data_IF_416573232795
#
_entry.id   IF_416573232795
#
_cell.length_a   1.000
_cell.length_b   1.000
_cell.length_c   1.000
_cell.angle_alpha   90.00
_cell.angle_beta   90.00
_cell.angle_gamma   90.00
#
_symmetry.space_group_name_H-M   'P 1'
#
loop_
_entity.id
_entity.type
_entity.pdbx_description
1 polymer ?
#
# COMPACT_ATOMS: atom_id res chain seq x y z
N UNK A 1 -5.55 -16.89 1.90
CA UNK A 1 -5.18 -18.00 1.01
C UNK A 1 -5.31 -18.98 1.45
N UNK A 2 -5.58 -20.13 0.34
CA UNK A 2 -6.10 -21.94 0.62
C UNK A 2 -4.99 -22.31 1.73
N UNK A 3 -3.63 -21.71 1.92
CA UNK A 3 -2.77 -22.15 2.37
C UNK A 3 -2.47 -21.60 4.27
N UNK A 4 -3.87 -20.56 4.26
CA UNK A 4 -3.94 -20.22 5.92
C UNK A 4 -3.00 -18.74 6.16
N UNK A 5 -2.22 -18.13 4.65
CA UNK A 5 -1.53 -17.32 4.90
C UNK A 5 -2.82 -15.87 4.41
N UNK A 6 -1.96 -14.80 5.59
CA UNK A 6 -3.39 -13.60 5.01
C UNK A 6 -2.60 -12.31 4.48
N UNK A 7 -2.95 -11.90 3.59
CA UNK A 7 -2.50 -10.94 3.04
C UNK A 7 -3.40 -9.74 3.41
N UNK A 8 -3.15 -8.30 2.84
CA UNK A 8 -3.60 -7.10 3.00
C UNK A 8 -4.88 -6.68 1.93
N UNK A 9 -4.33 -6.85 0.81
CA UNK A 9 -5.10 -6.83 -0.69
C UNK A 9 -4.82 -8.27 -1.12
N UNK A 10 -5.67 -8.25 -2.11
CA UNK A 10 -5.36 -9.50 -3.15
C UNK A 10 -4.28 -8.71 -4.25
N UNK A 11 -4.13 -7.73 -4.63
CA UNK A 11 -3.24 -7.10 -5.03
C UNK A 11 -1.92 -6.59 -4.72
N UNK A 12 -1.67 -7.34 -3.32
CA UNK A 12 -1.05 -6.72 -2.43
C UNK A 12 0.34 -8.00 -1.84
N UNK A 13 0.82 -8.70 -2.77
CA UNK A 13 0.95 -9.68 -1.77
C UNK A 13 2.53 -10.08 -0.65
N UNK A 14 2.25 -9.25 0.13
CA UNK A 14 2.55 -9.40 2.04
C UNK A 14 1.85 -9.90 2.52
N UNK A 15 2.86 -10.81 3.19
CA UNK A 15 2.34 -11.86 4.18
C UNK A 15 1.77 -11.55 5.33
N UNK A 16 1.06 -10.83 5.93
CA UNK A 16 1.08 -10.10 6.94
C UNK A 16 0.39 -11.06 8.20
N UNK A 17 0.81 -12.78 8.20
CA UNK A 17 0.09 -13.66 9.19
C UNK A 17 -0.59 -14.96 8.45
N UNK A 18 -0.36 -15.91 9.76
CA UNK A 18 -0.78 -17.11 9.11
C UNK A 18 -1.77 -17.91 10.16
N UNK A 19 -3.06 -18.32 10.02
CA UNK A 19 -4.57 -18.47 10.41
C UNK A 19 -3.76 -19.64 10.89
N UNK A 20 -3.14 -20.46 10.66
CA UNK A 20 -2.84 -21.96 11.49
C UNK A 20 -1.46 -21.39 12.72
N UNK A 21 -1.22 -20.19 12.71
CA UNK A 21 -0.30 -19.91 13.78
C UNK A 21 -1.18 -19.31 15.12
N UNK A 22 -1.93 -18.20 14.10
CA UNK A 22 -2.30 -17.34 15.10
C UNK A 22 -3.68 -16.94 14.82
N UNK A 23 -4.76 -16.09 15.41
CA UNK A 23 -5.76 -15.79 15.73
C UNK A 23 -5.84 -15.03 14.66
N UNK A 24 -7.15 -14.29 13.79
CA UNK A 24 -7.10 -12.82 12.93
C UNK A 24 -7.10 -12.23 13.77
N UNK A 25 -7.62 -12.06 15.03
CA UNK A 25 -7.46 -10.71 15.90
C UNK A 25 -6.14 -10.28 15.95
N UNK A 26 -5.50 -11.35 16.35
CA UNK A 26 -3.91 -10.79 16.57
C UNK A 26 -3.25 -11.10 15.24
N UNK A 27 -3.89 -11.22 14.03
CA UNK A 27 -2.67 -10.22 12.90
C UNK A 27 -3.38 -8.36 12.41
N UNK A 28 -4.99 -8.62 12.42
CA UNK A 28 -5.20 -7.62 12.61
C UNK A 28 -5.16 -6.39 13.33
N UNK A 29 -4.64 -6.98 14.78
CA UNK A 29 -4.09 -5.67 15.89
C UNK A 29 -3.29 -5.76 15.58
N UNK A 30 -1.56 -7.29 16.02
CA UNK A 30 -0.29 -6.55 15.57
C UNK A 30 0.03 -6.92 14.77
N UNK A 31 -0.17 -7.15 13.34
CA UNK A 31 0.69 -7.24 12.15
C UNK A 31 1.19 -5.45 11.91
N UNK A 32 2.59 -5.72 11.72
CA UNK A 32 2.97 -4.23 11.65
C UNK A 32 2.68 -3.70 10.73
N UNK A 33 2.75 -4.43 9.41
CA UNK A 33 2.16 -3.68 7.70
C UNK A 33 0.54 -3.46 7.91
N UNK A 34 -0.15 -4.08 9.00
CA UNK A 34 -1.78 -4.19 8.96
C UNK A 34 -1.57 -2.49 9.73
N UNK A 35 -1.24 -2.19 10.66
CA UNK A 35 -0.99 -0.81 12.06
C UNK A 35 -0.53 0.19 10.67
N UNK A 36 0.67 -0.14 10.05
CA UNK A 36 1.43 0.92 9.11
C UNK A 36 -0.21 1.48 7.91
N UNK A 37 -0.66 0.00 7.70
CA UNK A 37 -1.27 1.01 6.29
C UNK A 37 -2.69 1.67 6.68
N UNK A 38 -3.38 1.43 7.81
CA UNK A 38 -4.46 2.31 8.69
C UNK A 38 -4.12 3.95 9.76
N UNK A 39 -2.48 3.56 9.68
CA UNK A 39 -2.24 4.99 10.06
C UNK A 39 -2.01 5.92 8.38
N UNK A 40 -3.03 6.65 8.23
CA UNK A 40 -2.51 7.13 6.83
C UNK A 40 -1.61 8.90 7.19
N UNK A 41 -1.46 8.91 8.71
CA UNK A 41 -0.17 10.05 8.65
C UNK A 41 0.97 9.65 8.04
N UNK A 42 1.21 8.38 7.79
CA UNK A 42 2.26 7.52 7.69
C UNK A 42 2.77 7.38 5.90
N UNK A 43 1.62 8.25 5.13
CA UNK A 43 1.60 7.78 3.76
C UNK A 43 2.51 9.10 3.37
N UNK A 44 3.46 8.71 2.65
CA UNK A 44 4.21 10.14 1.80
C UNK A 44 3.45 11.27 1.15
N UNK A 45 3.97 12.45 1.08
CA UNK A 45 3.31 13.27 0.31
C UNK A 45 3.43 13.31 -1.09
N UNK A 46 2.28 13.38 -1.84
CA UNK A 46 1.00 14.45 -1.90
C UNK A 46 0.15 13.64 -0.92
N UNK A 47 0.27 12.10 -0.66
CA UNK A 47 -1.36 11.76 -0.49
C UNK A 47 -1.31 11.94 1.23
N UNK A 48 -0.46 12.01 1.84
CA UNK A 48 -0.23 11.89 3.35
C UNK A 48 -0.61 13.28 3.92
N UNK A 49 -0.44 14.42 2.97
CA UNK A 49 -0.98 15.74 3.05
C UNK A 49 -2.14 16.34 3.05
N UNK A 50 -2.79 15.30 1.71
CA UNK A 50 -4.00 15.68 1.03
C UNK A 50 -4.95 15.49 2.55
N UNK A 51 -6.16 16.67 2.49
CA UNK A 51 -7.36 16.96 3.00
C UNK A 51 -8.14 15.76 3.41
N UNK A 52 -8.09 14.84 1.92
CA UNK A 52 -9.20 13.68 2.10
C UNK A 52 -8.05 12.12 2.47
N UNK A 53 -6.83 12.45 3.18
CA UNK A 53 -6.26 11.26 3.35
C UNK A 53 -7.17 10.05 3.83
N UNK A 54 -7.84 10.33 5.17
CA UNK A 54 -8.27 9.44 5.56
C UNK A 54 -9.85 8.95 5.20
N UNK A 55 -10.42 9.53 4.38
CA UNK A 55 -11.28 9.58 3.04
C UNK A 55 -10.78 8.08 2.09
N UNK A 56 -10.02 8.69 1.15
CA UNK A 56 -9.71 7.69 0.68
C UNK A 56 -7.72 7.31 0.73
N UNK A 57 -7.00 8.27 0.68
CA UNK A 57 -5.44 8.01 0.97
C UNK A 57 -5.15 7.37 -0.21
N UNK A 58 -5.45 7.00 -1.61
CA UNK A 58 -5.02 5.96 -2.48
C UNK A 58 -5.04 4.59 -2.55
N UNK A 59 -4.67 4.19 -3.47
CA UNK A 59 -4.80 2.39 -3.81
C UNK A 59 -3.05 1.78 -2.51
N UNK A 60 -2.92 1.73 -1.46
CA UNK A 60 -1.94 1.11 -1.37
C UNK A 60 -1.64 -0.39 -2.28
N UNK A 61 -1.62 -1.08 -2.84
CA UNK A 61 -1.20 -2.56 -3.36
C UNK A 61 -0.83 -1.74 -5.41
N UNK A 62 -1.42 0.11 -5.50
CA UNK A 62 -0.87 0.39 -6.73
C UNK A 62 0.29 1.32 -5.58
N UNK A 63 0.55 1.73 -5.05
CA UNK A 63 1.79 2.44 -4.81
C UNK A 63 3.06 1.22 -4.40
N UNK A 64 2.50 0.43 -3.75
CA UNK A 64 3.28 -1.04 -3.56
C UNK A 64 3.84 -1.62 -5.01
N UNK A 65 2.89 -1.92 -5.96
CA UNK A 65 3.64 -2.72 -7.38
C UNK A 65 4.48 -1.62 -8.43
N UNK A 66 3.73 -0.11 -8.40
CA UNK A 66 4.62 0.48 -8.89
C UNK A 66 6.17 1.17 -8.26
N UNK A 67 6.15 1.23 -6.77
CA UNK A 67 7.01 2.04 -6.13
C UNK A 67 7.85 1.03 -5.26
N UNK A 68 7.50 -0.31 -5.17
CA UNK A 68 7.66 -1.02 -3.85
C UNK A 68 7.51 -0.94 -2.33
N UNK A 69 7.35 0.30 -2.60
CA UNK A 69 6.87 0.62 -0.91
C UNK A 69 5.34 1.18 -1.07
N UNK A 70 4.21 0.31 -0.26
CA UNK A 70 2.43 0.73 0.29
C UNK A 70 2.55 1.84 1.26
N UNK A 71 3.59 2.51 1.52
CA UNK A 71 3.25 3.94 1.87
C UNK A 71 3.89 5.31 0.85
N UNK A 72 4.18 4.97 0.01
CA UNK A 72 4.37 5.19 -1.89
C UNK A 72 2.73 6.11 -1.79
N UNK A 73 2.86 7.50 -2.66
CA UNK A 73 1.76 8.05 -3.52
C UNK A 73 0.96 6.73 -3.89
N UNK A 74 -0.22 7.00 -4.17
CA UNK A 74 -0.93 6.04 -5.45
C UNK A 74 -1.01 7.05 -7.03
N UNK A 75 -0.32 6.44 -7.77
CA UNK A 75 0.67 7.11 -8.97
C UNK A 75 -1.03 7.13 -9.95
N UNK A 76 -2.11 6.58 -9.39
CA UNK A 76 -3.73 6.54 -10.17
C UNK A 76 -3.99 7.91 -9.78
N UNK A 77 -3.97 8.44 -8.86
CA UNK A 77 -4.67 9.61 -7.99
C UNK A 77 -5.08 10.55 -9.17
N UNK A 78 -6.24 11.40 -9.13
CA UNK A 78 -6.63 12.48 -10.44
C UNK A 78 -5.68 13.46 -9.56
N UNK A 79 -5.86 14.12 -8.41
CA UNK A 79 -5.10 14.89 -7.76
C UNK A 79 -4.09 14.90 -7.50
N UNK A 80 -3.06 13.94 -7.16
CA UNK A 80 -1.77 13.47 -7.27
C UNK A 80 -1.18 13.87 -9.07
N UNK A 81 -1.69 14.36 -9.94
CA UNK A 81 -1.28 13.97 -11.50
C UNK A 81 0.14 14.38 -11.30
N UNK A 82 0.72 15.88 -11.16
CA UNK A 82 2.78 15.07 -10.87
C UNK A 82 3.07 14.31 -10.00
N UNK A 83 2.86 13.65 -9.45
CA UNK A 83 3.64 12.28 -9.38
C UNK A 83 3.01 11.16 -10.27
N UNK A 84 1.98 11.48 -10.71
CA UNK A 84 1.62 10.31 -11.78
C UNK A 84 2.53 10.49 -12.83
N UNK A 85 3.33 11.45 -13.37
CA UNK A 85 4.25 11.69 -14.71
C UNK A 85 5.71 11.83 -14.09
N UNK A 86 6.42 11.59 -12.68
CA UNK A 86 7.82 11.07 -12.46
C UNK A 86 7.78 9.76 -11.84
N UNK A 87 6.69 9.80 -11.51
CA UNK A 87 6.55 7.33 -11.64
C UNK A 87 6.38 7.09 -12.66
N UNK A 88 5.79 7.48 -13.77
CA UNK A 88 5.64 6.90 -14.75
C UNK A 88 7.13 6.64 -15.53
N UNK A 89 7.94 7.82 -15.48
CA UNK A 89 9.19 7.60 -15.76
C UNK A 89 10.07 6.29 -15.00
N UNK A 90 10.11 6.80 -13.93
CA UNK A 90 10.85 5.68 -13.03
C UNK A 90 10.48 4.14 -13.23
N UNK A 91 9.09 3.75 -13.25
CA UNK A 91 8.64 2.62 -13.65
C UNK A 91 9.22 2.14 -14.95
N UNK A 92 8.80 3.25 -16.43
CA UNK A 92 9.36 2.53 -17.03
C UNK A 92 10.36 2.25 -17.39
N UNK A 93 11.53 2.90 -16.87
CA UNK A 93 12.78 2.09 -16.68
C UNK A 93 13.24 1.65 -15.72
N UNK A 94 12.48 0.81 -14.70
CA UNK A 94 12.32 -0.11 -14.47
C UNK A 94 11.96 -1.78 -15.23
N UNK A 95 10.56 -1.22 -15.97
CA UNK A 95 10.31 -2.37 -16.88
C UNK A 95 11.21 -2.46 -18.53
N UNK A 96 12.22 -1.64 -18.37
CA UNK A 96 12.85 -1.80 -20.01
C UNK A 96 14.30 -2.23 -19.73
N UNK A 97 14.34 -2.57 -17.85
CA UNK A 97 15.60 -3.90 -17.63
C UNK A 97 14.98 -5.11 -17.65
#
# INVERSE_FOLDING_TARGET
>A
QPDGKVTPCVFMPIVVGDLRKQTFRDIWENSEVMLKLRNKDLIKPPCGECPYRYVCGGCRARAYSYCGDYLAPDPGCFRGLMVSQGIKEEALAIMER
#
